data_IF_982902217771
#
_entry.id   IF_982902217771
#
_cell.length_a   1.000
_cell.length_b   1.000
_cell.length_c   1.000
_cell.angle_alpha   90.00
_cell.angle_beta   90.00
_cell.angle_gamma   90.00
#
_symmetry.space_group_name_H-M   'P 1'
#
loop_
_entity.id
_entity.type
_entity.pdbx_description
1 polymer ?
#
# COMPACT_ATOMS: atom_id res chain seq x y z
N UNK A 1 -0.67 -9.15 34.48
CA UNK A 1 0.52 -7.72 33.67
C UNK A 1 0.13 -7.51 32.12
N UNK A 2 -0.41 -6.64 31.60
CA UNK A 2 -0.40 -6.49 30.53
C UNK A 2 0.48 -6.06 29.54
N UNK A 3 0.58 -6.65 28.74
CA UNK A 3 1.45 -6.99 27.60
C UNK A 3 1.64 -5.59 27.29
N UNK A 4 2.55 -4.48 27.43
CA UNK A 4 2.76 -3.50 26.80
C UNK A 4 3.30 -4.10 25.63
N UNK A 5 2.13 -4.04 24.08
CA UNK A 5 2.70 -4.45 22.79
C UNK A 5 3.27 -3.14 22.23
N UNK A 6 4.77 -3.17 22.21
CA UNK A 6 5.22 -2.61 21.23
C UNK A 6 5.34 -2.43 20.09
N UNK A 7 3.57 -1.29 20.04
CA UNK A 7 3.72 -0.42 19.12
C UNK A 7 5.15 0.27 18.76
N UNK A 8 5.71 0.11 18.10
CA UNK A 8 6.74 0.56 17.38
C UNK A 8 6.39 1.58 16.69
N UNK A 9 6.11 2.67 17.28
CA UNK A 9 5.75 4.25 16.44
C UNK A 9 6.72 4.62 15.90
N UNK A 10 7.68 4.29 14.77
CA UNK A 10 8.56 5.14 14.09
C UNK A 10 7.90 6.60 14.21
N UNK A 11 7.97 7.24 14.92
CA UNK A 11 8.00 9.04 15.27
C UNK A 11 9.27 9.75 13.98
N UNK A 12 8.97 10.03 12.86
CA UNK A 12 9.83 10.25 11.93
C UNK A 12 10.51 11.73 12.41
N UNK A 13 11.35 12.05 12.92
CA UNK A 13 11.41 13.26 13.45
C UNK A 13 11.88 14.25 12.92
N UNK A 14 12.11 15.75 13.65
CA UNK A 14 12.88 17.04 12.42
C UNK A 14 14.04 16.67 11.90
N UNK A 15 14.16 16.43 11.01
CA UNK A 15 15.22 16.22 9.63
C UNK A 15 15.98 17.52 9.55
N UNK A 16 17.13 17.91 10.33
CA UNK A 16 18.23 18.58 10.07
C UNK A 16 18.61 18.53 8.61
N UNK A 17 18.00 19.52 7.52
CA UNK A 17 18.63 19.25 6.45
C UNK A 17 19.63 20.38 6.08
N UNK A 18 20.95 20.44 5.27
CA UNK A 18 22.20 20.87 5.04
C UNK A 18 21.91 22.16 4.47
N UNK A 19 22.94 23.65 4.80
CA UNK A 19 23.06 24.31 4.20
C UNK A 19 23.05 25.27 3.08
N UNK A 20 24.15 24.21 2.66
CA UNK A 20 24.50 24.10 1.01
C UNK A 20 23.91 23.53 -0.20
N UNK A 21 24.14 24.10 -0.84
CA UNK A 21 23.19 23.60 -2.57
C UNK A 21 23.68 22.11 -2.96
N UNK A 22 24.94 22.26 -2.80
CA UNK A 22 25.58 20.66 -3.30
C UNK A 22 24.77 19.36 -2.64
N UNK A 23 25.06 19.87 -1.38
CA UNK A 23 24.12 18.64 -0.57
C UNK A 23 22.81 18.31 -0.85
N UNK A 24 21.93 19.82 -0.62
CA UNK A 24 20.49 19.76 -1.01
C UNK A 24 20.20 18.81 -2.54
N UNK A 25 20.92 19.34 -3.28
CA UNK A 25 20.97 18.70 -4.50
C UNK A 25 21.27 17.05 -4.62
N UNK A 26 22.15 16.89 -3.75
CA UNK A 26 22.37 15.02 -3.59
C UNK A 26 21.41 14.53 -3.29
N UNK A 27 20.65 15.35 -1.93
CA UNK A 27 19.59 14.47 -1.18
C UNK A 27 18.09 14.14 -2.47
N UNK A 28 18.17 15.79 -3.12
CA UNK A 28 16.96 15.74 -4.07
C UNK A 28 16.94 14.52 -4.99
N UNK A 29 18.07 14.08 -5.57
CA UNK A 29 19.05 13.12 -6.25
C UNK A 29 18.64 11.64 -5.92
N UNK A 30 18.73 11.16 -4.53
CA UNK A 30 18.69 10.40 -3.93
C UNK A 30 16.75 9.79 -4.10
N UNK A 31 16.02 10.71 -4.04
CA UNK A 31 14.64 10.56 -4.59
C UNK A 31 14.56 10.01 -6.52
N UNK A 32 14.95 10.00 -7.07
CA UNK A 32 14.68 9.55 -8.34
C UNK A 32 13.38 8.28 -8.93
N UNK A 33 13.14 8.80 -9.99
CA UNK A 33 11.73 7.25 -10.58
C UNK A 33 10.50 7.03 -10.01
N UNK A 34 10.09 6.20 -10.17
CA UNK A 34 8.41 6.48 -9.37
C UNK A 34 8.22 4.87 -8.60
N UNK A 35 8.39 4.87 -7.33
CA UNK A 35 8.13 3.32 -6.52
C UNK A 35 6.86 2.72 -6.27
N UNK A 36 6.31 1.98 -6.91
CA UNK A 36 4.71 1.10 -6.94
C UNK A 36 5.05 0.70 -5.61
N UNK A 37 4.23 0.81 -4.96
CA UNK A 37 3.70 -0.37 -3.58
C UNK A 37 2.12 -0.66 -4.07
N UNK A 38 2.30 -2.40 -3.90
CA UNK A 38 2.01 -3.13 -4.36
C UNK A 38 0.90 -3.86 -3.07
N UNK A 39 -0.42 -4.12 -3.66
CA UNK A 39 -0.94 -5.25 -2.66
C UNK A 39 -1.31 -6.58 -2.97
N UNK A 40 -0.99 -6.79 -1.87
CA UNK A 40 -1.08 -8.81 -1.93
C UNK A 40 0.20 -9.40 -1.66
N UNK A 41 -0.07 -10.73 -0.70
CA UNK A 41 0.30 -12.02 -0.68
C UNK A 41 -0.36 -13.06 -1.49
N UNK A 42 0.47 -13.94 -1.80
CA UNK A 42 -0.21 -14.81 -3.06
C UNK A 42 -1.06 -15.86 -3.10
N UNK A 43 -1.06 -15.97 -1.14
CA UNK A 43 -2.16 -16.76 -0.88
C UNK A 43 -3.63 -17.18 -1.29
N UNK A 44 -3.84 -15.65 -1.50
CA UNK A 44 -5.65 -15.69 -1.41
C UNK A 44 -5.79 -16.03 -3.06
N UNK A 45 -5.29 -15.82 -3.98
CA UNK A 45 -5.02 -16.75 -5.54
C UNK A 45 -4.49 -17.75 -5.75
N UNK A 46 -3.56 -18.40 -5.03
CA UNK A 46 -3.63 -19.33 -4.69
C UNK A 46 -4.45 -20.79 -3.83
N UNK A 47 -5.55 -20.02 -3.08
CA UNK A 47 -6.08 -20.76 -2.35
C UNK A 47 -7.41 -20.69 -3.15
N UNK A 48 -7.84 -19.80 -4.17
CA UNK A 48 -8.80 -19.80 -5.32
C UNK A 48 -8.48 -20.94 -6.72
N UNK A 49 -7.09 -20.74 -6.97
CA UNK A 49 -6.94 -21.87 -8.08
C UNK A 49 -6.69 -22.90 -7.28
N UNK A 50 -6.32 -23.85 -6.48
CA UNK A 50 -6.37 -25.11 -5.73
C UNK A 50 -7.91 -25.34 -5.16
N UNK A 51 -8.84 -24.58 -5.34
CA UNK A 51 -10.16 -24.92 -4.44
C UNK A 51 -11.03 -25.38 -5.94
N UNK A 52 -10.51 -24.22 -7.19
CA UNK A 52 -10.95 -24.60 -8.55
C UNK A 52 -10.81 -25.99 -9.23
N UNK A 53 -9.10 -26.08 -8.70
CA UNK A 53 -8.86 -27.96 -9.12
C UNK A 53 -9.69 -28.84 -8.49
N UNK A 54 -9.85 -28.65 -7.38
CA UNK A 54 -10.48 -29.52 -6.36
C UNK A 54 -11.55 -29.51 -6.93
N UNK A 55 -12.30 -29.12 -7.35
CA UNK A 55 -13.84 -28.78 -7.56
C UNK A 55 -14.26 -29.79 -8.92
N UNK A 56 -13.28 -29.28 -10.01
CA UNK A 56 -12.82 -30.03 -11.49
C UNK A 56 -12.69 -31.56 -11.42
N UNK A 57 -11.97 -31.79 -10.32
CA UNK A 57 -11.56 -33.42 -10.19
C UNK A 57 -13.07 -33.85 -9.60
N UNK A 58 -13.49 -33.33 -8.75
CA UNK A 58 -14.85 -33.96 -7.99
C UNK A 58 -15.90 -33.91 -9.35
N UNK A 59 -16.34 -32.94 -9.95
CA UNK A 59 -17.22 -32.61 -10.72
C UNK A 59 -16.73 -33.91 -12.27
N UNK A 60 -15.57 -34.27 -12.55
CA UNK A 60 -15.56 -35.49 -13.40
C UNK A 60 -15.98 -36.48 -13.10
N UNK A 61 -15.56 -37.12 -11.75
CA UNK A 61 -15.92 -37.94 -11.08
C UNK A 61 -17.08 -38.68 -10.87
N UNK A 62 -18.02 -37.76 -10.38
CA UNK A 62 -19.64 -37.50 -10.63
C UNK A 62 -19.91 -37.49 -12.06
N UNK A 63 -19.30 -36.87 -13.04
CA UNK A 63 -19.94 -37.37 -14.27
C UNK A 63 -19.81 -39.17 -14.78
N UNK A 64 -18.57 -39.62 -14.27
CA UNK A 64 -18.26 -40.99 -14.26
C UNK A 64 -19.19 -41.75 -13.58
N UNK A 65 -19.74 -41.34 -12.47
CA UNK A 65 -20.96 -41.81 -11.85
C UNK A 65 -22.44 -41.90 -12.11
N UNK A 66 -22.12 -41.10 -13.18
CA UNK A 66 -23.50 -40.94 -13.75
C UNK A 66 -24.65 -39.75 -13.24
N UNK A 67 -24.22 -39.00 -12.37
CA UNK A 67 -24.80 -37.78 -11.54
C UNK A 67 -24.82 -36.69 -12.02
N UNK A 68 -25.47 -36.33 -12.76
CA UNK A 68 -25.30 -34.85 -13.92
C UNK A 68 -25.43 -33.61 -13.38
N UNK A 69 -26.75 -33.33 -12.21
CA UNK A 69 -26.76 -32.51 -11.67
C UNK A 69 -25.98 -32.19 -10.48
N UNK A 70 -25.42 -32.86 -9.67
CA UNK A 70 -23.83 -32.60 -9.29
C UNK A 70 -22.69 -32.31 -9.69
N UNK A 71 -22.55 -32.89 -10.89
CA UNK A 71 -21.07 -32.28 -11.58
C UNK A 71 -21.71 -30.84 -12.39
N UNK A 72 -22.87 -30.48 -12.55
CA UNK A 72 -23.50 -29.14 -13.23
C UNK A 72 -23.09 -27.92 -12.37
N UNK A 73 -23.20 -28.33 -10.75
CA UNK A 73 -23.30 -27.19 -9.65
C UNK A 73 -21.75 -27.52 -9.74
N UNK A 74 -20.92 -28.53 -9.23
CA UNK A 74 -19.78 -28.26 -9.15
C UNK A 74 -18.83 -27.62 -10.18
N UNK A 75 -18.82 -27.75 -11.21
CA UNK A 75 -18.40 -27.19 -12.56
C UNK A 75 -18.85 -25.77 -12.50
N UNK A 76 -20.20 -25.68 -12.36
CA UNK A 76 -20.16 -23.11 -11.94
C UNK A 76 -19.62 -23.22 -10.86
N UNK A 77 -19.44 -24.03 -9.72
CA UNK A 77 -18.54 -23.38 -8.83
C UNK A 77 -17.07 -23.21 -9.34
N UNK A 78 -16.29 -23.85 -9.68
CA UNK A 78 -15.05 -24.09 -10.38
C UNK A 78 -14.96 -22.94 -11.46
N UNK A 79 -16.22 -22.48 -11.65
CA UNK A 79 -15.75 -21.35 -12.74
C UNK A 79 -16.14 -20.15 -12.35
N UNK A 80 -16.80 -20.07 -11.11
CA UNK A 80 -17.19 -18.91 -10.15
C UNK A 80 -15.73 -18.21 -9.94
N UNK A 81 -15.07 -19.49 -8.97
CA UNK A 81 -13.87 -19.63 -8.51
C UNK A 81 -12.67 -18.75 -9.37
N UNK A 82 -12.56 -19.39 -10.67
CA UNK A 82 -11.74 -18.81 -12.14
C UNK A 82 -12.09 -17.63 -11.72
N UNK A 83 -13.21 -17.13 -12.37
CA UNK A 83 -13.64 -15.57 -12.65
C UNK A 83 -12.86 -14.59 -11.13
N UNK A 84 -13.04 -15.54 -10.28
CA UNK A 84 -13.00 -14.48 -8.77
C UNK A 84 -10.76 -14.32 -8.93
N UNK A 85 -11.02 -15.25 -9.03
CA UNK A 85 -8.80 -15.46 -9.34
C UNK A 85 -8.88 -14.60 -10.56
N UNK A 86 -8.75 -14.52 -11.72
CA UNK A 86 -8.65 -13.56 -12.44
C UNK A 86 -8.93 -12.47 -12.22
N UNK A 87 -10.25 -11.48 -11.51
CA UNK A 87 -10.41 -10.66 -11.32
C UNK A 87 -9.64 -9.90 -9.90
N UNK A 88 -9.19 -11.05 -9.38
CA UNK A 88 -7.99 -10.70 -7.99
C UNK A 88 -6.68 -10.32 -8.47
N UNK A 89 -6.62 -11.28 -9.32
CA UNK A 89 -5.37 -11.32 -10.00
C UNK A 89 -4.67 -9.35 -10.89
N UNK A 90 -5.68 -9.41 -11.53
CA UNK A 90 -5.86 -7.89 -12.40
C UNK A 90 -6.41 -7.04 -11.31
N UNK A 91 -6.61 -7.28 -10.35
CA UNK A 91 -6.79 -6.05 -9.49
C UNK A 91 -5.32 -5.73 -8.33
N UNK A 92 -4.83 -6.54 -8.60
CA UNK A 92 -3.29 -6.69 -7.97
C UNK A 92 -2.28 -5.92 -9.12
N UNK A 93 -3.22 -5.74 -10.11
CA UNK A 93 -1.91 -5.25 -10.90
C UNK A 93 -2.27 -3.67 -11.09
N UNK A 94 -3.44 -2.97 -10.53
CA UNK A 94 -3.40 -1.84 -9.96
C UNK A 94 -2.15 -1.39 -8.80
N UNK A 95 -0.92 -0.60 -8.76
CA UNK A 95 -0.08 -0.49 -8.14
C UNK A 95 -1.28 0.70 -6.24
N UNK A 96 -1.42 0.08 -5.29
CA UNK A 96 -1.99 0.95 -4.64
C UNK A 96 -1.66 2.25 -3.75
N UNK A 97 -0.41 2.26 -3.76
CA UNK A 97 0.03 3.18 -3.66
C UNK A 97 1.73 3.87 -4.38
N UNK A 98 1.96 4.84 -5.21
CA UNK A 98 3.37 5.36 -5.88
C UNK A 98 3.85 6.39 -4.90
N UNK A 99 5.13 5.87 -4.47
CA UNK A 99 6.50 7.03 -4.38
C UNK A 99 6.53 7.83 -5.53
N UNK A 100 6.23 9.01 -5.48
CA UNK A 100 6.94 9.89 -6.96
C UNK A 100 7.13 11.07 -6.33
N UNK A 101 8.32 11.42 -7.23
CA UNK A 101 8.73 12.87 -7.07
C UNK A 101 8.25 14.33 -6.32
N UNK A 102 7.12 14.19 -7.41
CA UNK A 102 5.86 15.38 -7.00
C UNK A 102 4.83 15.23 -5.66
N UNK A 103 5.04 13.48 -5.21
CA UNK A 103 4.21 13.45 -3.94
C UNK A 103 3.77 11.90 -4.03
N UNK A 104 3.08 11.85 -2.96
CA UNK A 104 2.41 10.46 -3.03
C UNK A 104 0.89 9.97 -3.43
N UNK A 105 1.15 9.06 -4.20
CA UNK A 105 0.20 8.79 -5.64
C UNK A 105 -0.85 7.70 -4.58
N UNK A 106 -2.31 7.57 -4.70
CA UNK A 106 -2.54 6.09 -3.82
C UNK A 106 -3.86 5.90 -4.55
N UNK A 107 -4.44 4.86 -4.53
CA UNK A 107 -5.72 4.85 -5.09
C UNK A 107 -6.72 5.18 -4.17
N UNK A 108 -6.50 5.91 -3.89
CA UNK A 108 -7.79 6.83 -2.26
C UNK A 108 -8.00 8.18 -2.77
N UNK A 109 -7.10 8.80 -3.03
CA UNK A 109 -6.86 9.65 -3.96
C UNK A 109 -6.59 9.95 -5.27
N UNK A 110 -7.51 10.88 -6.13
CA UNK A 110 -6.98 11.39 -7.57
C UNK A 110 -6.33 12.27 -7.78
N UNK A 111 -6.12 12.97 -6.49
CA UNK A 111 -4.76 13.95 -6.71
C UNK A 111 -3.84 13.55 -5.74
N UNK A 112 -2.62 13.55 -6.82
CA UNK A 112 -1.47 12.96 -5.58
C UNK A 112 -1.32 13.89 -4.42
N UNK A 113 -1.07 13.70 -3.30
CA UNK A 113 -0.67 14.49 -1.74
C UNK A 113 1.11 15.08 -1.97
N UNK A 114 1.27 16.30 -1.98
CA UNK A 114 2.52 16.96 -2.14
C UNK A 114 3.39 16.25 -0.47
N UNK A 115 4.38 15.90 -1.23
CA UNK A 115 5.39 15.47 0.26
C UNK A 115 5.57 16.91 1.15
N UNK A 116 5.38 17.41 0.71
CA UNK A 116 5.50 18.98 1.64
C UNK A 116 3.96 19.03 2.47
N UNK A 117 3.20 18.59 2.35
CA UNK A 117 1.86 18.19 3.12
C UNK A 117 1.73 17.11 4.28
N UNK A 118 3.43 16.47 3.88
CA UNK A 118 3.53 15.46 4.86
C UNK A 118 4.29 15.57 6.06
N UNK A 119 3.32 15.67 7.55
CA UNK A 119 4.34 16.30 8.05
C UNK A 119 4.86 15.30 9.41
N UNK A 120 4.24 13.87 9.39
CA UNK A 120 4.74 12.40 9.95
C UNK A 120 3.88 11.51 9.35
N UNK A 121 4.51 10.49 9.77
CA UNK A 121 3.96 8.81 9.27
C UNK A 121 4.71 7.95 10.10
N UNK A 122 3.82 7.33 10.41
CA UNK A 122 3.46 5.51 11.05
C UNK A 122 3.36 4.40 10.21
N UNK A 123 4.22 3.30 10.77
CA UNK A 123 3.59 2.00 9.76
C UNK A 123 3.79 1.39 10.75
N UNK A 124 2.69 0.86 10.89
CA UNK A 124 2.12 -0.61 11.85
C UNK A 124 2.61 -1.67 11.22
N UNK A 125 2.61 -2.88 11.46
CA UNK A 125 3.05 -3.84 10.98
C UNK A 125 2.05 -5.05 12.17
N UNK A 126 1.00 -5.55 11.63
CA UNK A 126 0.09 -6.31 12.52
C UNK A 126 1.50 -7.58 13.50
N UNK A 127 1.93 -7.80 14.09
CA UNK A 127 2.51 -8.63 14.87
C UNK A 127 2.61 -10.40 14.93
N UNK A 128 1.19 -10.23 14.47
CA UNK A 128 0.99 -11.99 14.14
C UNK A 128 1.17 -12.77 13.12
N UNK A 129 1.39 -13.67 12.79
CA UNK A 129 2.09 -14.64 11.76
C UNK A 129 2.79 -14.48 10.47
N UNK A 130 4.10 -15.08 10.40
CA UNK A 130 5.11 -14.70 9.40
C UNK A 130 4.60 -15.56 8.23
N UNK A 131 3.05 -14.97 7.91
CA UNK A 131 2.79 -15.42 6.23
C UNK A 131 1.92 -14.10 5.89
N UNK A 132 1.62 -12.85 6.35
CA UNK A 132 0.81 -12.04 5.97
C UNK A 132 0.98 -11.05 7.04
N UNK A 133 1.66 -9.75 6.75
CA UNK A 133 1.85 -8.86 7.38
C UNK A 133 1.00 -7.97 6.85
N UNK A 134 -0.13 -7.39 7.58
CA UNK A 134 -1.13 -6.87 7.12
C UNK A 134 -0.18 -5.24 7.48
N UNK A 135 -0.22 -4.29 6.36
CA UNK A 135 0.39 -3.13 7.40
C UNK A 135 -0.55 -2.02 7.22
N UNK A 136 -0.70 -1.25 8.87
CA UNK A 136 -1.21 -0.26 8.52
C UNK A 136 -0.31 1.23 8.26
N UNK A 137 -0.65 2.49 7.49
CA UNK A 137 0.05 3.16 7.63
C UNK A 137 -0.84 4.48 7.90
N UNK A 138 0.06 5.40 9.00
CA UNK A 138 -0.68 6.59 9.25
C UNK A 138 0.30 7.83 8.50
N UNK A 139 -0.29 8.87 8.07
CA UNK A 139 0.04 10.19 7.49
C UNK A 139 -0.20 11.30 8.04
N UNK A 140 0.57 12.41 8.81
CA UNK A 140 -0.53 13.19 8.66
C UNK A 140 -0.38 14.18 8.19
N UNK A 141 -1.30 14.81 7.70
CA UNK A 141 -1.37 15.84 6.36
C UNK A 141 -1.76 17.06 6.92
N UNK A 142 -0.94 18.03 6.62
CA UNK A 142 -1.60 19.68 6.44
C UNK A 142 -2.74 20.02 5.69
N UNK A 143 -3.67 19.97 6.25
CA UNK A 143 -5.11 20.36 5.43
C UNK A 143 -5.11 21.37 4.44
N UNK A 144 -3.81 22.44 4.38
CA UNK A 144 -4.22 22.93 2.87
C UNK A 144 -3.53 22.23 1.85
N UNK A 145 -2.75 20.81 2.45
CA UNK A 145 -3.01 20.30 1.06
C UNK A 145 -3.27 19.04 1.06
N UNK A 146 -4.69 18.88 1.68
CA UNK A 146 -5.61 17.98 1.10
C UNK A 146 -6.43 18.38 -0.02
N UNK A 147 -6.45 17.15 -0.92
CA UNK A 147 -7.27 17.29 -1.91
C UNK A 147 -9.23 17.52 -1.35
N UNK A 148 -9.99 18.40 -1.42
CA UNK A 148 -11.08 18.05 -1.18
C UNK A 148 -12.09 17.36 -1.35
N UNK A 149 -11.99 16.84 -2.83
CA UNK A 149 -12.15 15.86 -3.34
C UNK A 149 -12.27 14.21 -2.78
N UNK A 150 -11.51 13.98 -2.10
CA UNK A 150 -11.21 12.70 -2.07
C UNK A 150 -11.93 11.75 -0.32
N UNK A 151 -12.67 12.61 0.29
CA UNK A 151 -13.10 12.18 1.91
C UNK A 151 -13.88 10.82 1.52
N UNK A 152 -13.28 9.57 -0.06
CA UNK A 152 -14.15 8.47 0.20
C UNK A 152 -13.44 7.16 0.74
N UNK A 153 -14.21 6.41 1.39
CA UNK A 153 -13.23 5.14 2.17
C UNK A 153 -13.59 4.48 0.43
N UNK A 154 -12.33 3.79 0.83
CA UNK A 154 -11.90 2.28 -0.24
C UNK A 154 -11.18 1.62 0.21
N UNK A 155 -10.91 0.15 0.65
CA UNK A 155 -10.47 -0.63 0.76
C UNK A 155 -9.41 -0.43 2.26
N UNK A 156 -10.77 -0.36 3.32
CA UNK A 156 -9.91 0.02 4.47
C UNK A 156 -9.20 1.00 4.65
N UNK A 157 -8.83 1.88 3.48
CA UNK A 157 -8.00 3.33 3.54
C UNK A 157 -9.02 4.09 3.38
N UNK A 158 -8.85 5.35 4.09
CA UNK A 158 -9.64 6.43 4.70
C UNK A 158 -8.37 7.51 5.08
N UNK A 159 -9.34 9.02 4.20
CA UNK A 159 -8.91 10.34 5.20
C UNK A 159 -9.79 10.31 6.46
N UNK A 160 -8.82 10.66 7.70
CA UNK A 160 -9.94 11.19 8.71
C UNK A 160 -9.72 12.34 9.33
N UNK A 161 -11.19 13.04 8.95
CA UNK A 161 -10.81 15.09 9.05
C UNK A 161 -11.03 15.35 10.70
N UNK A 162 -11.25 14.62 11.61
CA UNK A 162 -11.34 14.82 12.80
C UNK A 162 -9.86 14.71 13.20
N UNK A 163 -8.89 13.91 12.90
CA UNK A 163 -7.43 13.42 13.52
C UNK A 163 -6.16 13.95 12.25
N UNK A 164 -6.77 14.55 10.97
CA UNK A 164 -6.51 15.39 9.79
C UNK A 164 -4.78 14.28 9.75
N UNK A 165 -6.11 12.78 9.90
CA UNK A 165 -4.82 11.46 9.32
C UNK A 165 -5.53 10.69 8.21
N UNK A 166 -4.41 10.58 6.83
CA UNK A 166 -4.44 9.58 5.94
C UNK A 166 -4.17 8.16 6.61
N UNK A 167 -5.64 7.60 6.68
CA UNK A 167 -4.77 6.03 6.86
C UNK A 167 -5.30 5.33 5.92
N UNK A 168 -3.80 4.55 5.90
CA UNK A 168 -3.47 3.37 4.75
C UNK A 168 -3.79 1.89 5.43
N UNK A 169 -4.92 1.31 5.08
CA UNK A 169 -4.47 -0.09 5.63
C UNK A 169 -4.25 -1.16 4.59
N UNK A 170 -4.39 -2.55 5.19
CA UNK A 170 -4.67 -3.89 4.70
C UNK A 170 -3.55 -4.12 3.53
N UNK A 171 -2.90 -3.95 3.25
CA UNK A 171 -1.81 -4.35 2.54
C UNK A 171 -0.52 -5.33 2.50
N UNK A 172 -0.10 -6.17 1.79
CA UNK A 172 1.04 -7.10 2.18
C UNK A 172 2.01 -6.99 1.66
N UNK A 173 3.05 -6.57 2.01
CA UNK A 173 4.24 -6.11 0.77
C UNK A 173 4.78 -7.24 0.27
N UNK A 174 5.25 -7.18 -1.19
CA UNK A 174 6.20 -8.31 -2.02
C UNK A 174 7.29 -8.50 -0.96
N UNK A 175 7.70 -10.10 -1.37
CA UNK A 175 9.06 -10.41 -0.30
C UNK A 175 10.21 -9.57 -0.36
N UNK A 176 10.55 -8.89 -1.50
CA UNK A 176 11.78 -7.44 -1.75
C UNK A 176 11.41 -6.43 -0.81
N UNK A 177 10.41 -5.94 -0.48
CA UNK A 177 9.45 -4.67 -0.18
C UNK A 177 9.45 -4.85 1.60
N UNK A 178 10.55 -5.16 2.47
CA UNK A 178 10.32 -4.86 4.10
C UNK A 178 9.61 -3.73 4.87
N UNK A 179 9.04 -3.37 5.92
CA UNK A 179 8.64 -2.49 6.46
C UNK A 179 9.56 -1.73 6.36
N UNK A 180 11.03 -1.62 6.97
CA UNK A 180 11.83 -1.05 7.16
C UNK A 180 12.63 -0.22 5.73
N UNK A 181 12.61 -1.21 4.68
CA UNK A 181 12.90 -0.56 2.99
C UNK A 181 11.80 0.68 2.85
N UNK A 182 10.56 0.17 3.12
CA UNK A 182 9.23 0.96 3.37
C UNK A 182 9.52 2.58 3.91
N UNK A 183 9.51 2.41 4.73
CA UNK A 183 10.15 3.47 6.05
C UNK A 183 11.68 4.37 5.20
N UNK A 184 12.78 3.78 5.12
CA UNK A 184 13.63 4.89 4.64
C UNK A 184 13.34 5.50 2.90
N UNK A 185 12.07 4.46 1.91
CA UNK A 185 12.11 5.18 0.58
C UNK A 185 11.03 6.43 0.73
N UNK A 186 10.22 6.12 2.07
CA UNK A 186 9.15 7.62 2.36
C UNK A 186 10.07 8.45 3.16
N UNK A 187 11.42 7.70 3.71
CA UNK A 187 12.33 9.44 4.28
C UNK A 187 12.77 9.82 3.28
N UNK A 188 13.66 8.99 2.13
CA UNK A 188 14.21 9.92 1.24
C UNK A 188 13.49 10.31 0.42
N UNK A 189 11.86 10.24 -0.24
CA UNK A 189 11.29 10.82 -1.17
C UNK A 189 10.87 12.46 -0.35
N UNK A 190 10.21 12.08 0.93
CA UNK A 190 9.79 13.07 1.99
C UNK A 190 11.14 13.99 2.36
N UNK A 191 12.59 13.96 2.24
CA UNK A 191 14.13 14.33 2.77
C UNK A 191 14.19 15.62 1.67
N UNK A 192 13.79 14.64 0.01
CA UNK A 192 13.99 15.06 -0.96
C UNK A 192 13.05 16.56 -1.76
N UNK A 193 11.96 16.50 -1.15
CA UNK A 193 11.15 17.18 -1.16
C UNK A 193 11.12 18.82 -0.22
N UNK A 194 11.41 19.06 0.67
CA UNK A 194 11.98 19.44 1.74
C UNK A 194 13.19 19.89 1.34
N UNK A 195 14.28 19.37 0.83
CA UNK A 195 15.07 19.75 0.48
C UNK A 195 15.24 20.70 -0.71
N UNK A 196 13.95 20.52 -2.19
CA UNK A 196 13.61 21.23 -3.11
C UNK A 196 13.21 22.00 -2.84
N UNK A 197 12.12 22.23 -1.97
CA UNK A 197 11.58 23.34 -1.11
C UNK A 197 12.60 24.64 -0.71
N UNK A 198 13.61 24.36 0.29
CA UNK A 198 14.54 25.21 0.89
C UNK A 198 15.88 25.70 -0.35
N UNK A 199 15.91 24.68 -1.40
CA UNK A 199 16.32 25.06 -2.62
C UNK A 199 15.64 26.48 -3.25
N UNK A 200 14.71 25.91 -3.31
CA UNK A 200 13.64 27.27 -4.30
C UNK A 200 13.45 28.13 -3.12
N UNK A 201 13.59 28.39 -1.76
CA UNK A 201 13.00 29.95 -1.42
C UNK A 201 14.43 30.60 -1.38
N UNK A 202 15.68 29.93 -1.55
CA UNK A 202 17.10 30.65 -1.64
C UNK A 202 17.15 31.38 -2.56
N UNK A 203 16.33 30.93 -3.79
CA UNK A 203 16.60 32.20 -5.15
C UNK A 203 15.49 33.16 -5.19
N UNK A 204 14.92 33.04 -4.04
CA UNK A 204 14.42 34.56 -4.06
C UNK A 204 14.40 35.26 -2.34
N UNK A 205 15.85 34.91 -2.07
CA UNK A 205 16.33 35.77 -1.11
C UNK A 205 17.81 36.56 -1.71
#
# INVERSE_FOLDING_TARGET
>A
MADKKLEETHLISDVKLPNDEKSLKSIINEANGRITVWEGGVFIPLAFLVLGIALTGTAYQNFQIGKMMTTVILGALALLLFVILIRTMMRRRIPYMVLAPEGLETTVFKTPVPWRGITDFQINSSKSNSMNIAVGMEFVIDDRFLPEENAKCRGGSYYDKAKKKLMISGFNFRLETNRDKLINELDIYRNAALARHKLEMKKYK
#
